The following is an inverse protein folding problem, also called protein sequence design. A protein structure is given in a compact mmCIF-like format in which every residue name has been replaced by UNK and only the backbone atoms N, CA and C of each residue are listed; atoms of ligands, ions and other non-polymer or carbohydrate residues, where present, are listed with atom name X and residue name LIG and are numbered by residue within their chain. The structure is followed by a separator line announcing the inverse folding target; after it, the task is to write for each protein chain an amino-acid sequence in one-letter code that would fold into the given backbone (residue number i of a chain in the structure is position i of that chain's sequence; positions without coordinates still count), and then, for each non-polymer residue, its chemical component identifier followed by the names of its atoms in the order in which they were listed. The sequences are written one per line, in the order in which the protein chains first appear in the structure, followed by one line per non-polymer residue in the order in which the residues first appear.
data_IF_618952757708
#
_entry.id   IF_618952757708
#
_cell.length_a   1.000
_cell.length_b   1.000
_cell.length_c   1.000
_cell.angle_alpha   90.00
_cell.angle_beta   90.00
_cell.angle_gamma   90.00
#
_symmetry.space_group_name_H-M   'P 1'
#
loop_
_entity.id
_entity.type
_entity.pdbx_description
1 polymer ?
#
# COMPACT_ATOMS: atom_id res chain seq x y z
N UNK A 1 71.74 -12.03 -1.05
CA UNK A 1 70.86 -10.99 -1.42
C UNK A 1 69.80 -11.54 -0.97
N UNK A 2 69.03 -11.00 0.18
CA UNK A 2 67.94 -10.85 0.86
C UNK A 2 66.48 -9.69 0.78
N UNK A 3 65.82 -10.09 1.12
CA UNK A 3 64.56 -9.47 1.00
C UNK A 3 63.39 -10.06 -0.24
N UNK A 4 62.36 -10.54 0.43
CA UNK A 4 61.33 -9.53 1.53
C UNK A 4 60.28 -10.68 1.73
N UNK A 5 59.35 -10.98 2.52
CA UNK A 5 58.71 -11.36 3.27
C UNK A 5 57.77 -10.56 2.94
N UNK A 6 56.14 -11.27 2.78
CA UNK A 6 54.62 -10.34 2.35
C UNK A 6 54.09 -11.78 3.46
N UNK A 7 53.08 -10.67 4.68
CA UNK A 7 52.16 -11.20 4.92
C UNK A 7 51.12 -12.18 4.78
N UNK A 8 50.61 -12.93 4.38
CA UNK A 8 49.32 -13.62 4.52
C UNK A 8 48.53 -12.78 5.03
N UNK A 9 47.06 -12.10 4.59
CA UNK A 9 46.39 -11.36 5.46
C UNK A 9 45.10 -12.04 4.98
N UNK A 10 44.58 -13.27 5.87
CA UNK A 10 43.15 -13.80 5.60
C UNK A 10 42.35 -12.49 5.34
N UNK A 11 41.77 -12.21 4.86
CA UNK A 11 40.47 -11.20 4.73
C UNK A 11 39.22 -12.40 4.29
N UNK A 12 38.60 -12.94 5.59
CA UNK A 12 37.28 -13.18 5.31
C UNK A 12 36.31 -12.19 4.46
N UNK A 13 36.05 -12.64 2.84
CA UNK A 13 35.56 -11.91 2.23
C UNK A 13 33.74 -12.40 2.80
N UNK A 14 32.83 -11.37 3.22
CA UNK A 14 31.89 -11.53 3.58
C UNK A 14 30.90 -11.13 2.38
N UNK A 15 30.52 -12.07 1.82
CA UNK A 15 29.31 -12.68 1.07
C UNK A 15 28.15 -12.02 1.35
N UNK A 16 27.47 -10.81 0.68
CA UNK A 16 26.27 -10.39 1.22
C UNK A 16 25.20 -11.16 0.39
N UNK A 17 24.85 -12.31 0.69
CA UNK A 17 23.79 -12.90 -0.18
C UNK A 17 22.84 -14.12 0.29
N UNK A 18 22.48 -13.93 1.37
CA UNK A 18 21.73 -15.68 1.67
C UNK A 18 21.14 -15.14 3.06
N UNK A 19 19.96 -14.39 3.46
CA UNK A 19 18.84 -14.30 3.73
C UNK A 19 17.37 -13.97 2.84
N UNK A 20 16.78 -14.10 2.70
CA UNK A 20 15.53 -14.47 2.07
C UNK A 20 15.12 -13.32 2.70
N UNK A 21 14.58 -12.06 2.33
CA UNK A 21 13.52 -11.08 2.41
C UNK A 21 12.25 -11.30 2.27
N UNK A 22 11.14 -11.48 3.38
CA UNK A 22 10.09 -11.53 2.87
C UNK A 22 9.65 -10.68 1.65
N UNK A 23 9.72 -10.89 0.39
CA UNK A 23 9.14 -10.35 -0.70
C UNK A 23 8.09 -9.48 -0.27
N UNK A 24 7.69 -8.34 0.07
CA UNK A 24 7.13 -7.46 -0.25
C UNK A 24 6.95 -8.13 -2.17
N UNK A 25 5.87 -8.08 -3.03
CA UNK A 25 5.45 -7.93 -4.07
C UNK A 25 5.94 -6.56 -4.56
N UNK A 26 7.10 -6.38 -5.09
CA UNK A 26 7.30 -5.36 -5.83
C UNK A 26 6.22 -5.24 -6.82
N UNK A 27 5.49 -5.23 -6.87
CA UNK A 27 3.98 -5.24 -7.98
C UNK A 27 5.06 -4.09 -9.15
N UNK A 28 5.97 -5.24 -9.90
CA UNK A 28 6.74 -4.52 -11.14
C UNK A 28 6.18 -3.50 -11.64
N UNK A 29 7.25 -2.57 -12.25
CA UNK A 29 6.25 -1.46 -12.92
C UNK A 29 6.34 -1.98 -14.24
N UNK A 30 6.82 -3.24 -14.63
CA UNK A 30 6.60 -4.40 -15.61
C UNK A 30 4.71 -4.65 -15.20
N UNK A 31 4.12 -5.15 -14.46
CA UNK A 31 2.83 -5.63 -14.14
C UNK A 31 1.76 -4.04 -14.25
N UNK A 32 2.51 -2.82 -14.01
CA UNK A 32 1.54 -1.70 -14.60
C UNK A 32 1.40 -1.70 -16.04
N UNK A 33 2.90 -1.72 -16.61
CA UNK A 33 2.80 -1.55 -17.90
C UNK A 33 2.29 -2.99 -18.55
N UNK A 34 2.14 -4.04 -18.36
CA UNK A 34 1.16 -5.01 -18.82
C UNK A 34 -0.20 -4.69 -18.83
N UNK A 35 -0.79 -4.60 -17.51
CA UNK A 35 -1.99 -4.06 -17.62
C UNK A 35 -2.52 -2.45 -18.49
N UNK A 36 -1.79 -1.50 -18.04
CA UNK A 36 -2.22 -0.74 -19.69
C UNK A 36 -1.89 -1.44 -20.91
N UNK A 37 -0.90 -2.13 -21.86
CA UNK A 37 -1.03 -2.58 -22.29
C UNK A 37 -1.84 -3.23 -23.19
N UNK A 38 -2.65 -4.31 -21.95
CA UNK A 38 -3.84 -4.87 -22.03
C UNK A 38 -5.31 -4.45 -22.30
N UNK A 39 -5.25 -3.26 -21.54
CA UNK A 39 -6.40 -2.08 -21.82
C UNK A 39 -5.92 -1.46 -23.11
N UNK A 40 -4.60 -0.66 -23.64
CA UNK A 40 -4.49 -0.58 -24.93
C UNK A 40 -4.86 -1.61 -26.10
N UNK A 41 -4.86 -3.08 -25.90
CA UNK A 41 -4.60 -3.83 -26.96
C UNK A 41 -6.50 -3.84 -26.92
N UNK A 42 -7.00 -4.25 -25.81
CA UNK A 42 -8.40 -4.37 -25.75
C UNK A 42 -8.88 -3.09 -26.17
N UNK A 43 -9.05 -1.93 -26.03
CA UNK A 43 -9.68 -0.63 -26.60
C UNK A 43 -9.45 -0.78 -28.39
N UNK A 44 -8.10 -0.94 -28.86
CA UNK A 44 -7.70 -1.01 -30.04
C UNK A 44 -8.73 -1.86 -31.01
N UNK A 45 -8.62 -3.07 -30.38
CA UNK A 45 -9.52 -4.06 -30.85
C UNK A 45 -11.45 -3.57 -30.66
N UNK A 46 -11.60 -3.02 -29.73
CA UNK A 46 -12.99 -1.87 -29.61
C UNK A 46 -13.13 -1.24 -30.80
N UNK A 47 -12.12 -0.44 -31.07
CA UNK A 47 -12.04 0.23 -31.95
C UNK A 47 -11.88 -0.02 -33.36
N UNK A 48 -11.89 -1.69 -33.45
CA UNK A 48 -12.14 -2.39 -35.16
C UNK A 48 -10.62 -2.13 -36.19
N UNK A 49 -9.41 -2.04 -34.52
CA UNK A 49 -7.90 -2.14 -35.51
C UNK A 49 -7.57 -0.71 -35.19
N UNK A 50 -8.01 0.89 -35.10
CA UNK A 50 -7.47 1.99 -34.89
C UNK A 50 -7.07 2.21 -33.37
N UNK A 51 -5.43 2.01 -33.88
CA UNK A 51 -4.70 1.70 -32.95
C UNK A 51 -4.48 3.33 -31.61
N UNK A 52 -5.67 2.81 -30.88
CA UNK A 52 -4.96 4.16 -29.52
C UNK A 52 -4.18 3.87 -28.76
N UNK A 53 -2.64 4.62 -29.17
CA UNK A 53 -2.06 4.38 -27.78
C UNK A 53 -1.89 5.23 -26.51
N UNK A 54 -2.28 4.77 -25.79
CA UNK A 54 -2.29 4.99 -23.63
C UNK A 54 -0.90 5.90 -23.92
N UNK A 55 -1.41 7.26 -23.83
CA UNK A 55 0.11 8.59 -23.65
C UNK A 55 -0.60 9.51 -22.68
N UNK A 56 0.52 10.04 -22.12
CA UNK A 56 0.27 11.06 -21.43
C UNK A 56 -0.90 10.98 -20.37
N UNK A 57 -2.24 11.89 -20.49
CA UNK A 57 -3.10 11.97 -19.54
C UNK A 57 -3.88 10.41 -19.32
N UNK A 58 -3.98 10.07 -20.66
CA UNK A 58 -4.96 8.55 -21.02
C UNK A 58 -3.83 7.44 -20.14
N UNK A 59 -2.44 7.57 -20.64
CA UNK A 59 -1.83 6.24 -19.60
C UNK A 59 -1.80 6.70 -18.17
N UNK A 60 -1.64 8.00 -17.60
CA UNK A 60 -1.69 8.22 -16.16
C UNK A 60 -3.41 7.81 -15.84
N UNK A 61 -4.16 7.81 -16.76
CA UNK A 61 -5.74 7.47 -16.29
C UNK A 61 -5.61 6.16 -16.18
N UNK A 62 -5.59 5.05 -16.34
CA UNK A 62 -5.42 4.01 -16.87
C UNK A 62 -4.70 3.40 -15.89
N UNK A 63 -3.19 3.69 -15.79
CA UNK A 63 -2.17 3.40 -14.55
C UNK A 63 -2.81 3.33 -13.04
N UNK A 64 -4.00 5.23 -13.36
CA UNK A 64 -4.24 4.96 -11.73
C UNK A 64 -5.24 4.17 -11.25
N UNK A 65 -6.17 3.07 -12.50
CA UNK A 65 -6.94 2.08 -12.29
C UNK A 65 -6.10 0.97 -11.99
N UNK A 66 -5.19 0.58 -12.59
CA UNK A 66 -4.07 -0.42 -12.00
C UNK A 66 -4.05 -0.39 -10.73
N UNK A 67 -3.59 1.13 -10.13
CA UNK A 67 -2.58 1.56 -9.02
C UNK A 67 -4.03 1.23 -7.71
N UNK A 68 -5.15 1.60 -7.95
CA UNK A 68 -6.00 1.33 -7.10
C UNK A 68 -6.75 -0.45 -7.29
N UNK A 69 -5.72 -0.78 -8.26
CA UNK A 69 -6.54 -2.59 -7.96
C UNK A 69 -7.89 -3.23 -8.72
N UNK A 70 -8.38 -2.19 -9.44
CA UNK A 70 -9.17 -2.48 -10.77
C UNK A 70 -9.12 -3.93 -11.57
N UNK A 71 -9.63 -3.98 -11.18
CA UNK A 71 -9.37 -5.82 -12.05
C UNK A 71 -9.65 -5.50 -13.34
N UNK A 72 -8.72 -6.29 -14.06
CA UNK A 72 -8.82 -6.05 -15.91
C UNK A 72 -10.04 -6.13 -16.59
N UNK A 73 -10.88 -7.17 -16.01
CA UNK A 73 -11.86 -7.65 -16.27
C UNK A 73 -13.18 -6.66 -16.00
N UNK A 74 -13.06 -6.06 -15.30
CA UNK A 74 -14.03 -4.90 -14.69
C UNK A 74 -13.80 -3.65 -15.44
N UNK A 75 -12.62 -3.33 -15.68
CA UNK A 75 -12.12 -2.51 -16.88
C UNK A 75 -12.93 -2.73 -18.79
N UNK A 76 -12.15 -3.41 -18.84
CA UNK A 76 -12.81 -4.24 -19.83
C UNK A 76 -14.25 -4.17 -19.99
N UNK A 77 -14.87 -4.78 -19.07
CA UNK A 77 -16.62 -4.79 -18.96
C UNK A 77 -17.51 -3.02 -18.90
N UNK A 78 -16.24 -2.16 -18.23
CA UNK A 78 -16.98 -0.75 -18.41
C UNK A 78 -16.55 0.14 -19.69
N UNK A 79 -15.51 -0.78 -20.36
CA UNK A 79 -15.20 -0.01 -22.30
C UNK A 79 -16.27 -0.30 -22.85
N UNK A 80 -16.71 -1.86 -22.56
CA UNK A 80 -17.83 -2.18 -23.29
C UNK A 80 -19.05 -1.60 -23.06
N UNK A 81 -19.48 -1.24 -22.16
CA UNK A 81 -21.27 -0.80 -21.94
C UNK A 81 -20.85 0.94 -22.72
N UNK A 82 -19.54 1.59 -22.65
CA UNK A 82 -19.06 2.71 -23.29
C UNK A 82 -19.32 2.58 -24.65
N UNK A 83 -18.56 1.74 -24.87
CA UNK A 83 -18.96 1.03 -26.75
C UNK A 83 -20.11 0.90 -27.17
N UNK A 84 -20.60 0.28 -26.18
CA UNK A 84 -22.33 -0.19 -26.82
C UNK A 84 -23.07 0.95 -26.87
N UNK A 85 -22.96 2.32 -25.83
CA UNK A 85 -23.63 3.56 -25.65
C UNK A 85 -23.07 4.26 -27.18
N UNK A 86 -22.23 4.47 -27.19
CA UNK A 86 -21.64 4.89 -28.30
C UNK A 86 -21.85 4.36 -29.64
N UNK A 87 -21.79 3.29 -29.85
CA UNK A 87 -22.45 2.44 -31.08
C UNK A 87 -23.90 2.86 -31.23
N UNK A 88 -24.64 3.16 -30.37
CA UNK A 88 -26.07 3.12 -30.14
C UNK A 88 -26.29 4.38 -31.03
N UNK A 89 -25.44 5.47 -30.01
CA UNK A 89 -25.69 7.16 -30.41
C UNK A 89 -25.05 7.61 -31.79
N UNK A 90 -24.30 6.96 -32.08
CA UNK A 90 -23.51 7.01 -33.37
C UNK A 90 -24.29 5.85 -34.87
N UNK A 91 -25.21 5.24 -34.67
CA UNK A 91 -25.80 4.53 -35.53
C UNK A 91 -26.37 5.08 -36.86
N UNK A 92 -26.70 6.26 -36.80
CA UNK A 92 -26.97 7.44 -38.01
C UNK A 92 -25.78 7.94 -38.83
N UNK A 93 -24.68 8.18 -37.79
CA UNK A 93 -23.43 9.23 -38.30
C UNK A 93 -22.18 8.51 -38.21
N UNK A 94 -20.83 8.93 -39.24
CA UNK A 94 -19.78 8.83 -38.81
C UNK A 94 -19.09 8.51 -37.39
N UNK A 95 -19.19 7.34 -37.38
CA UNK A 95 -18.83 6.57 -36.19
C UNK A 95 -16.87 6.87 -35.92
N UNK A 96 -16.46 7.51 -34.87
CA UNK A 96 -15.04 8.01 -34.17
C UNK A 96 -14.59 6.93 -33.38
N UNK A 97 -13.43 6.69 -33.64
CA UNK A 97 -12.76 5.66 -32.54
C UNK A 97 -13.20 6.42 -30.85
N UNK A 98 -13.49 5.57 -30.04
CA UNK A 98 -13.45 5.96 -28.85
C UNK A 98 -12.53 6.12 -28.22
N UNK A 99 -11.78 7.02 -27.30
CA UNK A 99 -10.80 7.23 -26.65
C UNK A 99 -11.16 6.55 -25.09
N UNK A 100 -9.82 6.19 -24.38
CA UNK A 100 -10.43 5.82 -22.88
C UNK A 100 -10.84 6.68 -21.71
N UNK A 101 -10.72 7.70 -21.95
CA UNK A 101 -10.70 9.15 -21.27
C UNK A 101 -12.51 9.41 -21.10
N UNK A 102 -13.14 8.89 -22.08
CA UNK A 102 -14.47 8.89 -21.81
C UNK A 102 -15.23 7.29 -21.23
N UNK A 103 -14.33 6.62 -20.97
CA UNK A 103 -14.83 5.40 -20.72
C UNK A 103 -14.56 5.59 -18.85
N UNK A 104 -14.38 6.16 -18.40
CA UNK A 104 -13.84 6.78 -16.74
C UNK A 104 -15.31 6.62 -15.77
N UNK A 105 -16.08 7.00 -16.29
CA UNK A 105 -17.72 6.97 -15.51
C UNK A 105 -18.01 5.55 -15.49
N UNK A 106 -17.95 4.77 -16.62
CA UNK A 106 -18.69 3.35 -17.09
C UNK A 106 -17.61 2.62 -16.04
N UNK A 107 -16.22 2.66 -16.52
CA UNK A 107 -15.44 1.61 -15.88
C UNK A 107 -15.38 1.85 -14.36
N UNK A 108 -15.57 3.17 -13.64
CA UNK A 108 -15.84 3.12 -12.16
C UNK A 108 -17.13 2.70 -11.62
N UNK A 109 -18.84 2.59 -12.60
CA UNK A 109 -19.28 2.57 -12.31
C UNK A 109 -19.92 0.32 -12.19
N UNK A 110 -19.11 0.08 -13.67
CA UNK A 110 -18.93 -1.55 -13.25
C UNK A 110 -18.15 -1.49 -12.39
N UNK A 111 -17.00 -0.68 -11.95
CA UNK A 111 -16.21 -1.52 -10.49
C UNK A 111 -17.47 -1.22 -9.01
N UNK A 112 -17.75 -0.70 -9.12
CA UNK A 112 -19.28 -0.31 -7.89
C UNK A 112 -20.44 -1.52 -7.86
N UNK A 113 -20.61 -1.59 -8.95
CA UNK A 113 -21.52 -3.07 -9.30
C UNK A 113 -20.80 -4.45 -9.52
N UNK A 114 -19.89 -4.55 -9.33
CA UNK A 114 -18.96 -5.52 -9.23
C UNK A 114 -18.78 -5.63 -7.58
N UNK A 115 -18.22 -4.65 -7.23
CA UNK A 115 -17.94 -4.51 -5.70
C UNK A 115 -19.35 -4.70 -4.72
N UNK A 116 -20.81 -4.34 -5.03
CA UNK A 116 -22.14 -4.55 -4.42
C UNK A 116 -22.30 -5.93 -4.50
N UNK A 117 -22.08 -7.15 -5.71
CA UNK A 117 -22.44 -8.04 -6.13
C UNK A 117 -21.49 -9.12 -5.48
N UNK A 118 -20.06 -8.74 -5.52
CA UNK A 118 -19.12 -9.57 -4.54
C UNK A 118 -19.47 -9.71 -2.51
N UNK A 119 -20.28 -8.70 -1.92
CA UNK A 119 -20.59 -8.42 -0.65
C UNK A 119 -19.58 -8.93 0.14
N UNK A 120 -18.80 -8.04 1.04
CA UNK A 120 -18.27 -7.99 2.07
C UNK A 120 -17.58 -8.79 2.73
N UNK A 121 -17.03 -10.18 1.94
CA UNK A 121 -15.56 -11.17 2.28
C UNK A 121 -14.37 -10.80 1.46
N UNK A 122 -14.31 -9.71 0.88
CA UNK A 122 -13.20 -8.88 0.28
C UNK A 122 -12.94 -7.54 1.03
N UNK A 123 -14.00 -7.46 2.35
CA UNK A 123 -13.98 -5.54 2.40
C UNK A 123 -13.08 -5.45 3.39
N UNK A 124 -12.19 -6.54 3.83
CA UNK A 124 -11.00 -6.13 4.73
C UNK A 124 -9.71 -6.26 4.00
N UNK A 125 -9.92 -5.97 3.06
CA UNK A 125 -8.65 -5.90 2.02
C UNK A 125 -8.56 -4.87 0.44
N UNK A 126 -10.19 -4.95 0.56
CA UNK A 126 -9.99 -4.04 -0.70
C UNK A 126 -10.64 -3.18 -0.78
N UNK A 127 -11.22 -2.57 0.20
CA UNK A 127 -11.76 -1.50 0.97
C UNK A 127 -11.02 -0.22 1.12
N UNK A 128 -9.76 -0.68 1.23
CA UNK A 128 -8.29 0.11 1.61
C UNK A 128 -8.07 0.68 0.44
N UNK A 129 -8.46 -0.12 -0.68
CA UNK A 129 -7.54 0.42 -1.57
C UNK A 129 -8.87 1.29 -2.86
N UNK A 130 -9.73 1.42 -1.95
CA UNK A 130 -10.75 2.23 -3.02
C UNK A 130 -11.53 3.32 -2.09
N UNK A 131 -10.81 3.88 -0.99
CA UNK A 131 -11.40 5.16 -0.35
C UNK A 131 -10.23 6.24 -1.47
N UNK A 132 -10.15 6.64 -2.40
CA UNK A 132 -9.86 7.94 -3.11
C UNK A 132 -8.10 8.02 -3.26
N UNK A 133 -7.33 7.20 -3.28
CA UNK A 133 -5.67 7.31 -3.04
C UNK A 133 -5.65 8.03 -2.25
N UNK A 134 -5.75 8.08 -0.60
CA UNK A 134 -5.99 9.41 0.33
C UNK A 134 -5.20 10.06 -0.34
N UNK A 135 -5.68 11.65 -0.27
CA UNK A 135 -5.05 12.49 -1.10
C UNK A 135 -3.74 12.97 0.66
N UNK A 136 -2.93 12.79 0.10
CA UNK A 136 -1.24 12.43 1.40
C UNK A 136 -1.53 13.73 2.86
N UNK A 137 -2.24 14.84 2.53
CA UNK A 137 -2.82 15.43 3.44
C UNK A 137 -4.02 14.85 3.99
N UNK A 138 -5.18 14.27 3.41
CA UNK A 138 -6.70 14.05 4.36
C UNK A 138 -6.36 12.35 4.48
N UNK A 139 -5.27 12.26 4.47
CA UNK A 139 -4.99 10.42 4.97
C UNK A 139 -4.41 10.92 6.28
N UNK A 140 -2.74 12.17 6.37
CA UNK A 140 -2.49 12.62 7.55
C UNK A 140 -3.72 13.24 8.24
N UNK A 141 -4.10 14.17 7.99
CA UNK A 141 -5.20 14.72 8.79
C UNK A 141 -6.13 13.54 9.43
N UNK A 142 -6.49 12.66 9.10
CA UNK A 142 -7.55 11.21 9.31
C UNK A 142 -6.45 10.53 10.54
N UNK A 143 -4.92 10.35 10.10
CA UNK A 143 -3.96 9.75 11.15
C UNK A 143 -3.63 10.62 12.32
N UNK A 144 -3.69 11.63 12.17
CA UNK A 144 -3.27 12.78 13.43
C UNK A 144 -4.57 12.92 13.57
N UNK A 145 -6.02 13.16 13.61
CA UNK A 145 -7.27 13.03 14.27
C UNK A 145 -7.42 11.85 15.67
N UNK A 146 -7.00 10.44 14.61
CA UNK A 146 -6.85 9.10 15.42
C UNK A 146 -5.97 9.35 16.53
N UNK A 147 -4.91 9.68 16.27
CA UNK A 147 -3.53 10.06 17.16
C UNK A 147 -4.35 10.87 18.69
N UNK A 148 -4.78 11.95 18.21
CA UNK A 148 -5.42 13.00 19.22
C UNK A 148 -6.23 12.20 19.83
N UNK A 149 -7.52 11.32 19.22
CA UNK A 149 -8.45 10.65 20.26
C UNK A 149 -7.94 9.66 20.72
N UNK A 150 -6.05 9.15 20.63
CA UNK A 150 -5.82 8.25 21.83
C UNK A 150 -5.22 9.14 22.82
N UNK A 151 -4.26 10.15 22.42
CA UNK A 151 -4.43 10.95 23.52
C UNK A 151 -5.60 11.54 24.54
N UNK A 152 -6.86 11.50 23.93
CA UNK A 152 -7.91 11.95 25.08
C UNK A 152 -7.86 10.90 25.54
N UNK A 153 -8.00 9.38 25.66
CA UNK A 153 -7.60 7.99 26.80
C UNK A 153 -6.93 8.62 27.81
N UNK A 154 -6.88 7.41 29.10
CA UNK A 154 -5.87 7.11 30.48
C UNK A 154 -4.90 6.64 29.47
N UNK A 155 -3.72 7.06 30.19
CA UNK A 155 -2.61 6.57 29.92
C UNK A 155 -2.10 5.05 29.98
N UNK A 156 -1.97 3.94 29.29
CA UNK A 156 -2.18 2.65 30.23
C UNK A 156 -0.71 2.51 30.66
N UNK A 157 0.19 3.56 30.35
CA UNK A 157 1.88 3.34 31.19
C UNK A 157 1.87 4.62 30.57
N UNK A 158 3.19 5.36 31.76
CA UNK A 158 3.96 6.51 31.93
C UNK A 158 4.34 6.90 30.66
N UNK A 159 4.33 7.70 29.94
CA UNK A 159 5.36 7.95 28.49
C UNK A 159 4.76 7.56 27.03
N UNK A 160 3.42 6.80 27.09
CA UNK A 160 3.24 6.75 25.77
C UNK A 160 2.29 8.10 25.30
N UNK A 161 1.26 8.89 25.92
CA UNK A 161 1.10 10.54 25.26
C UNK A 161 2.83 11.37 24.63
N UNK A 162 3.85 11.09 25.35
CA UNK A 162 4.91 11.48 25.19
C UNK A 162 5.32 10.95 23.80
N UNK A 163 5.90 10.10 23.47
CA UNK A 163 6.12 9.28 22.25
C UNK A 163 4.73 10.04 21.27
N UNK A 164 3.14 9.72 21.80
CA UNK A 164 2.44 10.25 20.34
C UNK A 164 2.35 11.14 20.44
N UNK A 165 2.36 12.61 20.94
CA UNK A 165 2.60 13.84 21.08
C UNK A 165 4.09 13.83 20.03
N UNK A 166 4.80 13.80 20.18
CA UNK A 166 6.32 13.59 19.33
C UNK A 166 5.86 13.43 17.72
N UNK A 167 5.34 12.39 17.65
CA UNK A 167 4.58 11.66 16.27
C UNK A 167 3.58 12.80 15.72
N UNK A 168 2.46 13.17 16.42
CA UNK A 168 1.57 14.27 15.66
C UNK A 168 2.23 15.13 15.35
N UNK A 169 3.37 15.68 16.05
CA UNK A 169 4.17 17.26 15.72
C UNK A 169 4.88 16.88 14.69
N UNK A 170 5.48 15.65 14.64
CA UNK A 170 6.37 15.07 13.21
C UNK A 170 5.38 14.90 11.93
N UNK A 171 4.25 13.91 12.35
CA UNK A 171 2.83 14.48 11.37
C UNK A 171 2.49 15.75 10.56
N UNK A 172 2.30 17.04 11.46
CA UNK A 172 2.31 17.99 11.11
C UNK A 172 3.25 18.81 10.42
N UNK A 173 4.30 18.57 10.40
CA UNK A 173 5.31 18.97 9.64
C UNK A 173 5.69 18.45 8.39
N UNK A 174 5.27 16.75 8.13
CA UNK A 174 5.00 16.10 6.84
C UNK A 174 3.72 16.27 5.89
N UNK A 175 2.82 17.27 7.01
CA UNK A 175 1.75 17.21 6.37
C UNK A 175 1.99 18.99 5.58
N UNK A 176 2.73 19.99 5.70
CA UNK A 176 2.81 20.38 5.66
C UNK A 176 3.90 21.07 4.37
N UNK A 177 4.48 20.05 4.05
CA UNK A 177 5.25 18.99 2.88
C UNK A 177 3.96 18.24 1.65
N UNK A 178 3.24 17.98 2.06
CA UNK A 178 2.88 17.34 1.82
C UNK A 178 1.58 17.92 0.56
N UNK A 179 1.50 18.74 0.96
CA UNK A 179 0.58 20.03 0.17
C UNK A 179 1.21 20.40 -1.33
N UNK A 180 2.04 20.22 -1.46
CA UNK A 180 2.95 21.05 -2.77
C UNK A 180 4.07 19.58 -3.16
N UNK A 181 3.82 18.38 -2.58
CA UNK A 181 4.52 17.25 -2.83
C UNK A 181 4.51 16.50 -4.31
N UNK A 182 4.80 16.78 -4.83
CA UNK A 182 4.58 15.51 -6.57
C UNK A 182 5.80 14.93 -7.14
N UNK A 183 5.38 13.38 -7.52
CA UNK A 183 6.35 12.74 -7.97
C UNK A 183 7.35 11.85 -6.90
N UNK A 184 8.33 12.23 -6.85
CA UNK A 184 9.81 11.53 -6.32
C UNK A 184 9.39 12.34 -4.84
N UNK A 185 9.29 13.53 -4.46
CA UNK A 185 8.77 14.35 -3.23
C UNK A 185 7.88 13.32 -2.60
N UNK A 186 6.79 12.85 -3.36
CA UNK A 186 5.92 12.07 -2.43
C UNK A 186 6.39 11.14 -2.32
N UNK A 187 7.40 9.98 -3.07
CA UNK A 187 7.67 8.53 -2.87
C UNK A 187 8.47 9.14 -1.39
N UNK A 188 9.07 9.61 -1.27
CA UNK A 188 10.09 10.15 -0.32
C UNK A 188 9.28 10.48 1.04
N UNK A 189 8.00 10.99 1.00
CA UNK A 189 7.36 11.47 2.30
C UNK A 189 6.61 10.07 2.74
N UNK A 190 6.45 9.57 1.96
CA UNK A 190 5.96 7.71 2.25
C UNK A 190 6.67 6.90 2.89
N UNK A 191 8.24 6.86 2.58
CA UNK A 191 9.24 6.22 3.09
C UNK A 191 9.47 7.31 4.75
N UNK A 192 8.90 8.23 4.73
CA UNK A 192 9.67 9.25 6.11
C UNK A 192 8.16 8.45 7.34
N UNK A 193 6.97 8.28 6.39
CA UNK A 193 5.74 7.76 7.11
C UNK A 193 6.18 6.31 7.66
N UNK A 194 6.66 5.43 6.68
CA UNK A 194 7.22 4.18 6.97
C UNK A 194 8.11 4.27 8.36
N UNK A 195 9.26 5.24 7.94
CA UNK A 195 10.06 5.16 9.20
C UNK A 195 9.66 5.83 10.62
N UNK A 196 9.02 6.50 10.44
CA UNK A 196 7.94 7.14 11.30
C UNK A 196 7.69 6.26 12.55
N UNK A 197 6.33 5.21 11.33
CA UNK A 197 5.87 4.56 12.23
C UNK A 197 6.35 3.09 12.67
N UNK A 198 7.80 3.08 12.19
CA UNK A 198 8.25 1.78 12.88
C UNK A 198 9.03 2.69 14.18
N UNK A 199 9.65 3.75 14.56
CA UNK A 199 10.02 4.27 15.30
C UNK A 199 8.90 4.40 16.54
N UNK A 200 7.65 4.68 15.65
CA UNK A 200 6.63 4.98 17.02
C UNK A 200 6.38 3.50 17.38
N UNK A 201 6.36 2.87 16.55
CA UNK A 201 6.03 1.47 17.12
C UNK A 201 7.36 0.77 18.07
N UNK A 202 8.61 1.20 17.77
CA UNK A 202 9.78 0.90 18.56
C UNK A 202 9.67 1.41 19.88
N UNK A 203 9.48 2.51 20.43
CA UNK A 203 9.10 3.61 21.33
C UNK A 203 8.14 3.45 22.36
N UNK A 204 7.05 2.64 21.42
CA UNK A 204 5.94 2.19 22.34
C UNK A 204 5.87 1.06 23.46
N UNK A 205 6.76 0.00 22.07
CA UNK A 205 7.16 -1.56 22.94
C UNK A 205 8.19 -1.33 23.99
N UNK A 206 8.99 -0.12 23.72
CA UNK A 206 10.06 -0.26 24.84
C UNK A 206 9.62 0.77 26.32
N UNK A 207 8.93 1.29 26.12
CA UNK A 207 8.19 1.99 27.18
C UNK A 207 6.82 1.23 28.15
N UNK A 208 6.32 0.11 27.23
CA UNK A 208 5.29 -0.24 27.26
C UNK A 208 5.35 -1.13 28.76
N UNK A 209 5.01 -1.10 30.07
CA UNK A 209 4.81 -1.73 31.02
C UNK A 209 5.39 -3.58 30.77
N UNK A 210 6.01 -3.94 31.72
CA UNK A 210 6.33 -5.64 31.33
C UNK A 210 4.90 -6.20 31.52
N UNK A 211 3.99 -6.10 32.44
CA UNK A 211 2.86 -6.67 31.97
C UNK A 211 2.01 -6.79 30.57
N UNK A 212 1.81 -5.36 29.98
CA UNK A 212 1.22 -5.23 29.10
C UNK A 212 1.43 -6.05 27.91
N UNK A 213 3.26 -6.12 27.96
CA UNK A 213 4.28 -6.92 26.61
C UNK A 213 4.04 -8.16 26.77
N UNK A 214 3.93 -8.91 28.03
CA UNK A 214 3.83 -10.49 28.37
C UNK A 214 2.28 -10.57 28.11
N UNK A 215 1.13 -9.96 27.97
CA UNK A 215 -0.57 -10.38 27.55
C UNK A 215 0.19 -10.25 26.32
N UNK A 216 0.62 -9.20 25.75
CA UNK A 216 0.47 -9.26 24.29
C UNK A 216 1.00 -10.55 23.50
N UNK A 217 2.20 -10.91 24.18
CA UNK A 217 3.03 -11.98 23.76
C UNK A 217 2.02 -13.18 23.95
N UNK A 218 1.66 -13.36 25.30
CA UNK A 218 0.68 -14.60 25.35
C UNK A 218 -0.30 -14.86 24.86
N UNK A 219 -0.96 -13.85 24.08
CA UNK A 219 -2.50 -13.82 23.32
C UNK A 219 -2.03 -14.13 21.65
N UNK A 220 -0.97 -13.64 21.34
CA UNK A 220 -0.19 -14.05 20.06
C UNK A 220 0.75 -15.12 20.13
N UNK A 221 0.75 -15.76 21.25
CA UNK A 221 1.46 -17.27 21.38
C UNK A 221 0.49 -18.26 20.99
N UNK A 222 -0.38 -17.39 21.78
CA UNK A 222 -1.87 -19.25 21.72
C UNK A 222 -2.10 -18.41 20.09
N UNK A 223 -2.77 -17.33 19.68
CA UNK A 223 -2.90 -17.32 18.63
C UNK A 223 -2.15 -18.30 17.22
N UNK A 224 -0.90 -18.32 17.77
CA UNK A 224 0.08 -18.44 16.18
C UNK A 224 0.88 -20.19 16.58
N UNK A 225 -0.04 -20.68 17.41
CA UNK A 225 0.67 -22.10 17.96
C UNK A 225 -0.06 -23.18 16.81
N UNK A 226 -1.38 -22.95 16.58
CA UNK A 226 -2.24 -23.73 15.03
C UNK A 226 -0.98 -23.40 13.60
N UNK A 227 -0.16 -22.48 14.07
CA UNK A 227 0.58 -22.45 12.67
C UNK A 227 2.04 -23.00 12.69
N UNK A 228 2.94 -22.80 13.95
CA UNK A 228 3.86 -23.52 14.46
C UNK A 228 4.78 -24.75 13.82
N UNK A 229 4.11 -25.27 13.80
CA UNK A 229 4.43 -26.96 12.84
C UNK A 229 4.73 -26.56 11.58
N UNK A 230 3.96 -25.92 10.52
CA UNK A 230 3.84 -25.15 9.13
C UNK A 230 5.05 -24.15 9.25
N UNK A 231 5.80 -23.62 9.59
CA UNK A 231 6.78 -22.23 9.44
C UNK A 231 8.00 -22.57 10.38
N UNK A 232 8.93 -22.23 9.48
CA UNK A 232 10.41 -22.30 9.73
C UNK A 232 10.68 -21.37 11.09
N UNK A 233 11.78 -21.82 11.95
CA UNK A 233 11.97 -21.32 13.37
C UNK A 233 12.05 -19.51 12.82
N UNK A 234 12.81 -19.14 11.93
CA UNK A 234 13.30 -17.76 11.70
C UNK A 234 11.86 -16.94 11.16
N UNK A 235 10.73 -17.83 10.71
CA UNK A 235 9.43 -17.40 10.05
C UNK A 235 8.80 -17.03 11.51
N UNK A 236 8.53 -17.95 12.22
CA UNK A 236 7.48 -18.03 13.45
C UNK A 236 8.24 -16.75 14.06
N UNK A 237 9.21 -16.69 14.47
CA UNK A 237 10.06 -15.26 15.10
C UNK A 237 9.52 -14.09 14.81
N UNK A 238 9.43 -14.06 13.40
CA UNK A 238 9.24 -12.84 12.26
C UNK A 238 7.85 -12.38 12.78
N UNK A 239 7.23 -13.54 12.33
CA UNK A 239 5.56 -13.46 12.45
C UNK A 239 4.89 -13.21 13.96
N UNK A 240 5.65 -13.67 15.03
CA UNK A 240 5.39 -13.11 16.65
C UNK A 240 6.10 -11.97 16.46
N UNK A 241 6.66 -11.23 16.42
CA UNK A 241 7.21 -9.78 16.25
C UNK A 241 6.08 -9.24 15.50
N UNK A 242 5.56 -9.10 14.08
CA UNK A 242 4.91 -8.42 13.79
C UNK A 242 3.08 -8.73 14.30
N UNK A 243 2.92 -9.56 14.86
CA UNK A 243 1.32 -10.11 15.69
C UNK A 243 1.57 -9.33 17.17
N UNK A 244 2.54 -9.45 17.93
CA UNK A 244 2.67 -8.26 18.87
C UNK A 244 2.95 -7.24 18.65
N UNK A 245 2.86 -6.28 17.80
CA UNK A 245 2.75 -4.89 17.17
C UNK A 245 1.43 -4.99 16.75
N UNK A 246 1.21 -5.84 16.45
CA UNK A 246 -0.43 -5.63 15.62
C UNK A 246 -1.16 -5.55 16.45
N UNK A 247 -1.50 -6.87 17.88
CA UNK A 247 -2.11 -6.85 18.46
C UNK A 247 -2.06 -5.48 19.97
N UNK A 248 -0.94 -4.57 20.14
CA UNK A 248 -0.14 -3.48 20.81
C UNK A 248 -1.06 -2.44 19.88
N UNK A 249 -1.25 -2.51 18.63
CA UNK A 249 -1.86 -1.19 17.58
C UNK A 249 -3.61 -1.60 17.65
N UNK A 250 -3.84 -2.58 18.04
CA UNK A 250 -5.45 -2.94 17.97
C UNK A 250 -5.57 -2.47 19.74
N UNK A 251 -5.34 -2.94 20.83
CA UNK A 251 -5.45 -2.23 21.94
C UNK A 251 -5.59 -0.96 22.24
N UNK A 252 -4.66 0.17 21.37
CA UNK A 252 -4.65 1.58 21.90
C UNK A 252 -5.19 1.90 20.83
N UNK A 253 -5.99 1.31 19.82
CA UNK A 253 -6.40 1.93 18.95
C UNK A 253 -5.79 2.54 17.64
N UNK A 254 -4.36 2.45 17.71
CA UNK A 254 -3.47 3.29 16.78
C UNK A 254 -3.82 2.96 15.32
N UNK A 255 -3.07 4.37 14.57
CA UNK A 255 -3.60 4.07 12.78
C UNK A 255 -2.07 3.31 12.82
N UNK A 256 -1.94 2.72 11.24
CA UNK A 256 -0.53 3.10 10.57
C UNK A 256 -0.36 4.31 9.78
N UNK A 257 0.53 4.60 10.19
CA UNK A 257 1.11 6.15 9.49
C UNK A 257 1.33 6.24 7.90
N UNK A 258 2.52 4.42 7.49
CA UNK A 258 2.54 4.73 5.90
C UNK A 258 1.52 3.78 4.88
N UNK A 259 0.46 3.61 5.98
CA UNK A 259 -0.68 2.72 5.02
C UNK A 259 -2.00 3.41 4.23
N UNK A 260 -1.31 4.00 2.99
CA UNK A 260 -2.64 5.61 2.46
C UNK A 260 -2.80 4.56 1.18
#
# INVERSE_FOLDING_TARGET
FGYRGSRARTHLAWSPDRLGTPSYQEVDVSDYAEYCRAVETYLCKKNRGHLIRLVGPAFELVRRWAEQGLPLKIVMRGIDERVTRHEAKNKNSRRYPLHIEFCENDVLRAFDDWRRAVGSTIDVGLADNLATAKSLPKHLTSVMLRLTACLMNPEPWPGLHVVLNRVVRALNELREQAKTARGSVRSDLLRSLHTLDGVMMRDIRVGADAATIKAAEAEVAMELSAFRERMSQSAYEEATKLAVEQHLRVQLGLPRLGSI
#
